data_IF_641218903873
#
_entry.id   IF_641218903873
#
_cell.length_a   1.000
_cell.length_b   1.000
_cell.length_c   1.000
_cell.angle_alpha   90.00
_cell.angle_beta   90.00
_cell.angle_gamma   90.00
#
_symmetry.space_group_name_H-M   'P 1'
#
loop_
_entity.id
_entity.type
_entity.pdbx_description
1 polymer ?
#
# COMPACT_ATOMS: atom_id res chain seq x y z
N UNK A 1 2.39 15.76 4.63
CA UNK A 1 2.13 17.35 3.21
C UNK A 1 2.58 16.37 1.95
N UNK A 2 1.26 15.87 1.25
CA UNK A 2 1.21 15.80 -0.08
C UNK A 2 1.01 16.53 -1.27
N UNK A 3 2.55 16.93 -2.13
CA UNK A 3 2.74 17.77 -3.23
C UNK A 3 2.45 16.86 -4.42
N UNK A 4 1.27 17.30 -5.00
CA UNK A 4 0.90 16.90 -6.77
C UNK A 4 1.54 17.94 -7.70
N UNK A 5 2.48 17.46 -8.35
CA UNK A 5 2.68 17.94 -9.72
C UNK A 5 2.50 17.28 -10.73
N UNK A 6 1.07 18.30 -11.82
CA UNK A 6 0.72 17.92 -13.39
C UNK A 6 1.81 18.14 -14.18
N UNK A 7 1.85 17.38 -15.12
CA UNK A 7 2.51 17.45 -15.96
C UNK A 7 1.65 17.25 -17.43
N UNK A 8 1.63 18.12 -18.46
CA UNK A 8 0.65 17.63 -20.08
C UNK A 8 2.00 17.31 -21.05
N UNK A 9 1.41 16.40 -21.48
CA UNK A 9 2.48 15.55 -22.52
C UNK A 9 2.25 15.37 -23.74
N UNK A 10 1.44 15.94 -24.31
CA UNK A 10 0.69 16.84 -25.64
C UNK A 10 0.41 15.23 -26.06
N UNK A 11 0.87 15.23 -27.34
CA UNK A 11 0.63 13.99 -28.54
C UNK A 11 1.69 12.81 -27.41
N UNK A 12 2.49 12.73 -26.94
CA UNK A 12 3.29 11.52 -26.32
C UNK A 12 2.45 10.19 -25.44
N UNK A 13 2.86 9.27 -26.00
CA UNK A 13 2.11 8.20 -25.60
C UNK A 13 3.05 7.46 -24.19
N UNK A 14 4.45 7.97 -23.71
CA UNK A 14 5.15 7.91 -22.34
C UNK A 14 6.63 8.60 -22.17
N UNK A 15 6.74 8.88 -21.24
CA UNK A 15 7.68 9.53 -20.42
C UNK A 15 8.98 9.02 -20.86
N UNK A 16 9.79 9.37 -21.74
CA UNK A 16 11.35 8.32 -21.81
C UNK A 16 12.22 8.74 -20.75
N UNK A 17 12.20 9.62 -19.91
CA UNK A 17 13.08 9.74 -18.58
C UNK A 17 12.16 11.05 -17.73
N UNK A 18 12.10 10.68 -16.40
CA UNK A 18 11.66 11.89 -15.48
C UNK A 18 13.10 11.23 -14.56
N UNK A 19 13.80 12.85 -14.22
CA UNK A 19 14.96 12.77 -13.17
C UNK A 19 14.30 13.90 -11.79
N UNK A 20 14.29 13.62 -10.90
CA UNK A 20 13.88 14.26 -9.54
C UNK A 20 15.34 14.52 -8.92
N UNK A 21 15.04 15.89 -8.67
CA UNK A 21 16.87 16.05 -7.85
C UNK A 21 15.80 16.59 -6.42
N UNK A 22 17.02 15.88 -5.43
CA UNK A 22 16.24 16.20 -3.84
C UNK A 22 16.97 17.47 -3.00
N UNK A 23 16.26 18.23 -2.40
CA UNK A 23 17.31 18.83 -1.61
C UNK A 23 18.42 18.24 -1.15
N UNK A 24 18.18 17.08 -0.59
CA UNK A 24 19.42 16.12 0.17
C UNK A 24 20.23 15.95 -0.93
N UNK A 25 20.60 15.87 -1.96
CA UNK A 25 21.29 15.81 -3.25
C UNK A 25 20.90 14.72 -3.97
N UNK A 26 20.26 13.62 -3.24
CA UNK A 26 19.98 12.48 -3.92
C UNK A 26 19.24 12.76 -5.47
N UNK A 27 19.49 12.40 -6.61
CA UNK A 27 18.76 12.19 -8.16
C UNK A 27 18.27 10.82 -8.05
N UNK A 28 16.92 11.22 -8.53
CA UNK A 28 16.16 9.84 -9.19
C UNK A 28 15.72 10.05 -10.44
N UNK A 29 15.64 8.80 -11.13
CA UNK A 29 15.50 9.42 -12.30
C UNK A 29 14.71 7.29 -12.78
N UNK A 30 14.05 7.82 -13.48
CA UNK A 30 13.04 6.22 -13.93
C UNK A 30 12.85 6.81 -15.22
N UNK A 31 12.51 5.87 -15.99
CA UNK A 31 12.36 5.21 -17.71
C UNK A 31 11.04 4.91 -18.26
N UNK A 32 10.67 5.30 -19.33
CA UNK A 32 9.50 4.72 -19.93
C UNK A 32 8.45 4.31 -19.40
N UNK A 33 8.16 5.46 -18.53
CA UNK A 33 6.82 5.35 -17.36
C UNK A 33 5.47 5.88 -18.53
N UNK A 34 4.13 5.26 -18.63
CA UNK A 34 2.98 5.63 -19.43
C UNK A 34 2.63 6.61 -19.30
N UNK A 35 1.58 7.69 -20.08
CA UNK A 35 1.02 8.54 -19.76
C UNK A 35 -0.20 8.47 -18.77
N UNK A 36 -1.01 9.54 -18.57
CA UNK A 36 -2.29 9.41 -17.52
C UNK A 36 -2.06 8.31 -16.43
N UNK A 37 -0.09 8.31 -15.94
CA UNK A 37 -0.16 7.77 -14.49
C UNK A 37 -0.09 8.41 -13.39
N UNK A 38 -0.67 8.27 -12.39
CA UNK A 38 0.01 8.56 -11.16
C UNK A 38 1.48 8.05 -10.19
N UNK A 39 2.41 8.81 -10.89
CA UNK A 39 3.43 8.31 -10.13
C UNK A 39 3.45 8.92 -8.70
N UNK A 40 3.83 8.10 -7.81
CA UNK A 40 4.52 8.20 -6.22
C UNK A 40 5.87 8.43 -6.14
N UNK A 41 6.54 9.08 -5.86
CA UNK A 41 8.41 10.04 -5.58
C UNK A 41 8.42 10.30 -4.01
N UNK A 42 9.26 9.56 -3.90
CA UNK A 42 9.89 9.52 -2.25
C UNK A 42 11.23 9.58 -2.25
N UNK A 43 11.83 10.95 -1.53
CA UNK A 43 13.17 10.91 -1.31
C UNK A 43 14.31 9.86 -1.42
N UNK A 44 13.76 9.19 -0.51
CA UNK A 44 14.51 7.87 -0.27
C UNK A 44 13.66 6.72 -0.24
N UNK A 45 14.17 5.66 -1.25
CA UNK A 45 13.41 4.03 -1.18
C UNK A 45 13.63 3.67 0.39
N UNK A 46 14.02 3.77 1.38
CA UNK A 46 14.17 3.84 2.63
C UNK A 46 12.57 3.87 3.40
N UNK A 47 12.35 5.41 2.55
CA UNK A 47 10.88 5.44 3.23
C UNK A 47 9.91 5.39 2.19
N UNK A 48 10.09 4.65 0.95
CA UNK A 48 8.99 4.24 0.17
C UNK A 48 8.51 3.09 0.50
N UNK A 49 8.97 2.16 1.67
CA UNK A 49 9.23 1.06 2.21
C UNK A 49 9.64 0.83 3.91
N UNK A 50 9.14 1.73 4.22
CA UNK A 50 9.27 2.08 5.66
C UNK A 50 8.06 2.09 6.43
N UNK A 51 7.46 1.02 6.75
CA UNK A 51 5.73 1.57 6.81
C UNK A 51 5.72 1.52 8.54
N UNK A 52 6.69 1.29 9.38
CA UNK A 52 6.64 1.46 11.01
C UNK A 52 7.15 2.82 11.01
N UNK A 53 7.88 3.31 9.83
CA UNK A 53 8.56 4.88 9.94
C UNK A 53 9.96 4.73 11.31
N UNK A 54 10.77 3.60 11.19
CA UNK A 54 11.75 3.23 11.96
C UNK A 54 13.14 3.86 11.56
N UNK A 55 13.26 4.26 10.47
CA UNK A 55 14.15 4.76 9.46
C UNK A 55 15.14 3.48 9.18
N UNK A 56 14.49 2.32 9.37
CA UNK A 56 15.12 0.96 8.38
C UNK A 56 14.48 0.74 7.53
N UNK A 57 14.41 -0.14 6.10
CA UNK A 57 13.85 -0.33 5.13
C UNK A 57 12.86 -1.91 5.61
N UNK A 58 11.67 -2.25 5.42
CA UNK A 58 11.34 -3.32 5.19
C UNK A 58 11.67 -4.07 4.64
N UNK A 59 12.46 -4.66 3.82
CA UNK A 59 13.07 -5.25 3.32
C UNK A 59 14.44 -5.78 3.98
N UNK A 60 15.13 -4.67 4.61
CA UNK A 60 16.04 -4.88 5.46
C UNK A 60 15.54 -5.55 6.81
N UNK A 61 14.47 -4.98 7.23
CA UNK A 61 13.83 -5.88 8.83
C UNK A 61 13.21 -6.87 8.44
N UNK A 62 12.79 -7.96 7.17
CA UNK A 62 12.31 -8.84 6.72
C UNK A 62 13.86 -9.74 6.66
N UNK A 63 15.14 -9.16 5.90
CA UNK A 63 16.11 -9.94 6.27
C UNK A 63 16.98 -10.53 7.46
N UNK A 64 16.74 -8.78 8.58
CA UNK A 64 17.08 -9.50 9.55
C UNK A 64 16.11 -9.96 10.70
N UNK A 65 15.21 -10.45 10.29
CA UNK A 65 14.26 -11.05 11.24
C UNK A 65 13.53 -10.64 12.15
N UNK A 66 13.84 -8.84 11.96
CA UNK A 66 13.42 -8.00 12.60
C UNK A 66 11.53 -7.88 12.89
N UNK A 67 11.23 -7.89 11.48
CA UNK A 67 9.89 -7.90 11.36
C UNK A 67 9.21 -9.29 10.65
N UNK A 68 8.21 -10.05 10.68
CA UNK A 68 7.70 -10.63 10.34
C UNK A 68 7.28 -11.11 8.78
N UNK A 69 6.78 -11.78 7.54
CA UNK A 69 6.61 -11.58 6.57
C UNK A 69 6.63 -13.28 6.07
N UNK A 70 5.54 -13.55 6.90
CA UNK A 70 4.71 -15.47 6.71
C UNK A 70 5.05 -15.76 5.69
N UNK A 71 3.76 -14.81 4.47
CA UNK A 71 3.26 -14.85 3.47
C UNK A 71 4.46 -14.79 2.12
N UNK A 72 5.58 -13.88 2.52
CA UNK A 72 6.14 -13.96 1.51
C UNK A 72 6.78 -12.95 0.57
N UNK A 73 5.08 -11.87 0.56
CA UNK A 73 5.05 -10.68 -0.76
C UNK A 73 5.99 -9.22 -0.29
N UNK A 74 7.09 -9.55 0.49
CA UNK A 74 8.09 -8.63 0.62
C UNK A 74 7.63 -7.29 1.81
N UNK A 75 6.40 -7.42 1.54
CA UNK A 75 6.04 -6.35 2.90
C UNK A 75 6.27 -6.89 4.36
N UNK A 76 6.58 -6.33 5.45
CA UNK A 76 6.09 -6.77 6.96
C UNK A 76 4.78 -7.18 7.25
N UNK A 77 4.09 -8.13 7.77
CA UNK A 77 2.96 -8.54 8.30
C UNK A 77 2.50 -7.26 9.02
N UNK A 78 3.35 -6.17 10.08
CA UNK A 78 3.09 -5.68 10.58
C UNK A 78 2.19 -4.49 9.74
N UNK A 79 2.32 -4.28 8.29
CA UNK A 79 2.30 -3.57 7.61
C UNK A 79 1.29 -3.92 6.30
N UNK A 80 0.98 -5.29 6.41
CA UNK A 80 0.03 -6.30 5.53
C UNK A 80 -0.94 -6.03 6.47
N UNK A 81 -1.22 -5.15 6.58
CA UNK A 81 -2.94 -5.40 7.60
C UNK A 81 -3.97 -5.00 6.79
N UNK A 82 -4.23 -5.45 5.40
CA UNK A 82 -5.61 -5.34 4.84
C UNK A 82 -6.84 -5.57 5.64
N UNK A 83 -6.71 -6.54 6.27
CA UNK A 83 -7.68 -7.34 7.00
C UNK A 83 -8.05 -5.92 8.26
N UNK A 84 -7.08 -5.25 8.67
CA UNK A 84 -7.81 -3.50 9.73
C UNK A 84 -8.27 -2.57 9.30
N UNK A 85 -9.79 -2.65 8.76
CA UNK A 85 -10.60 -2.20 8.41
C UNK A 85 -11.17 -1.58 9.24
N UNK A 86 -10.93 -0.95 10.37
CA UNK A 86 -11.30 -0.10 11.64
C UNK A 86 -9.94 0.97 12.36
N UNK A 87 -9.16 0.41 11.38
CA UNK A 87 -7.79 1.70 11.57
C UNK A 87 -7.25 1.34 13.07
N UNK A 88 -6.96 0.06 13.56
CA UNK A 88 -6.90 0.13 14.89
C UNK A 88 -5.58 -0.74 15.28
N UNK A 89 -5.11 -1.16 14.26
CA UNK A 89 -3.25 -1.96 14.05
C UNK A 89 -3.41 -3.33 14.54
N UNK A 90 -4.98 -4.02 14.19
CA UNK A 90 -5.40 -5.49 14.52
C UNK A 90 -6.34 -6.00 13.74
N UNK A 91 -6.28 -6.96 13.06
CA UNK A 91 -7.47 -7.91 12.41
C UNK A 91 -7.85 -8.34 13.41
N UNK A 92 -9.14 -8.07 13.77
CA UNK A 92 -9.77 -8.85 14.96
C UNK A 92 -11.72 -8.57 15.02
N UNK A 93 -12.47 -9.19 15.65
CA UNK A 93 -14.12 -8.90 15.70
C UNK A 93 -14.86 -7.82 15.13
N UNK A 94 -13.44 -6.38 15.48
CA UNK A 94 -14.00 -5.19 15.20
C UNK A 94 -14.40 -4.94 13.92
N UNK A 95 -13.38 -5.48 12.94
CA UNK A 95 -12.93 -5.46 11.77
C UNK A 95 -14.12 -6.24 10.96
N UNK A 96 -14.31 -7.54 11.45
CA UNK A 96 -15.80 -8.05 10.86
C UNK A 96 -17.32 -7.62 11.26
N UNK A 97 -17.20 -6.97 12.37
CA UNK A 97 -18.25 -6.14 12.67
C UNK A 97 -18.67 -4.97 11.84
N UNK A 98 -16.98 -4.38 11.35
CA UNK A 98 -16.91 -3.30 10.47
C UNK A 98 -17.48 -3.45 8.47
N UNK A 99 -17.40 -5.03 8.44
CA UNK A 99 -17.48 -5.26 7.16
C UNK A 99 -19.00 -5.57 6.34
N UNK A 100 -19.55 -6.47 8.29
CA UNK A 100 -20.60 -7.18 7.84
C UNK A 100 -21.83 -5.89 8.01
N UNK A 101 -20.89 -4.86 8.77
CA UNK A 101 -22.44 -3.23 8.63
C UNK A 101 -22.72 -2.60 7.33
N UNK A 102 -21.65 -3.09 6.22
CA UNK A 102 -21.91 -2.55 5.11
C UNK A 102 -21.88 -3.56 4.00
N UNK A 103 -22.66 -5.16 4.36
CA UNK A 103 -22.68 -6.30 3.60
C UNK A 103 -23.48 -5.90 2.90
N UNK A 104 -23.11 -6.57 1.63
CA UNK A 104 -24.14 -5.92 0.29
C UNK A 104 -23.74 -4.56 -0.95
N UNK A 105 -22.86 -3.46 -0.14
CA UNK A 105 -22.16 -2.67 -0.29
C UNK A 105 -21.07 -2.88 -1.22
N UNK A 106 -21.67 -1.72 -2.28
CA UNK A 106 -21.23 -1.52 -3.64
C UNK A 106 -20.12 -0.36 -3.71
N UNK A 107 -20.32 0.63 -2.44
CA UNK A 107 -19.67 1.97 -2.48
C UNK A 107 -18.72 1.97 -1.07
N UNK A 108 -18.38 1.06 -0.43
CA UNK A 108 -17.46 0.45 -0.03
C UNK A 108 -16.40 -0.27 0.29
N UNK A 109 -15.15 0.90 -0.94
CA UNK A 109 -14.12 0.03 -1.34
C UNK A 109 -12.50 -0.33 -0.02
N UNK A 110 -13.14 -0.13 1.34
CA UNK A 110 -12.56 0.20 2.38
C UNK A 110 -12.77 -1.97 3.02
N UNK A 111 -14.01 -2.44 2.71
CA UNK A 111 -14.72 -3.75 2.91
C UNK A 111 -14.45 -4.48 1.89
N UNK A 112 -14.49 -4.32 0.89
CA UNK A 112 -14.16 -5.17 -0.31
C UNK A 112 -12.60 -5.10 -0.81
N UNK A 113 -12.21 -6.20 -0.20
CA UNK A 113 -11.13 -6.35 0.14
C UNK A 113 -10.66 -7.93 -1.44
N UNK A 114 -11.18 -8.40 -2.09
CA UNK A 114 -11.29 -8.66 -3.41
C UNK A 114 -11.08 -7.79 -4.45
N UNK A 115 -11.64 -6.43 -4.64
CA UNK A 115 -11.77 -5.26 -5.21
C UNK A 115 -13.14 -5.79 -6.43
N UNK A 116 -13.90 -6.70 -6.08
CA UNK A 116 -14.94 -7.35 -7.02
C UNK A 116 -16.08 -6.28 -7.24
N UNK A 117 -15.83 -5.09 -5.82
CA UNK A 117 -16.98 -4.24 -6.23
C UNK A 117 -18.42 -4.05 -5.59
N UNK A 118 -18.28 -5.64 -4.64
CA UNK A 118 -19.10 -5.81 -3.46
C UNK A 118 -18.66 -6.56 -2.47
N UNK A 119 -19.54 -5.43 -1.27
CA UNK A 119 -18.83 -6.26 -0.42
C UNK A 119 -19.80 -8.02 0.20
N UNK A 120 -19.42 -8.61 0.19
CA UNK A 120 -19.47 -10.21 0.17
C UNK A 120 -18.59 -11.50 0.81
N UNK A 121 -19.29 -12.64 0.73
CA UNK A 121 -18.80 -13.54 1.43
C UNK A 121 -16.76 -13.85 0.81
N UNK A 122 -17.02 -13.60 -0.34
CA UNK A 122 -15.50 -13.33 -0.87
C UNK A 122 -14.82 -12.25 0.25
N UNK A 123 -14.48 -11.35 0.44
CA UNK A 123 -14.10 -10.29 1.40
C UNK A 123 -14.25 -10.97 2.82
N UNK A 124 -15.56 -11.82 3.46
CA UNK A 124 -14.98 -12.40 4.71
C UNK A 124 -14.30 -13.17 4.93
N UNK A 125 -14.05 -14.14 3.49
CA UNK A 125 -12.72 -14.79 3.78
C UNK A 125 -11.57 -14.47 3.98
N UNK A 126 -11.73 -13.44 2.66
CA UNK A 126 -9.67 -12.56 3.03
C UNK A 126 -9.87 -12.00 4.64
N UNK A 127 -10.67 -11.33 4.94
CA UNK A 127 -10.72 -10.84 6.51
C UNK A 127 -10.60 -12.26 7.52
N UNK A 128 -10.89 -12.96 7.13
CA UNK A 128 -10.65 -14.36 8.18
C UNK A 128 -8.98 -15.20 7.50
N UNK A 129 -8.84 -14.61 6.45
CA UNK A 129 -7.59 -15.56 6.07
C UNK A 129 -6.46 -14.17 6.69
N UNK A 130 -6.58 -13.21 6.79
CA UNK A 130 -5.84 -12.01 7.48
C UNK A 130 -5.80 -12.00 8.86
N UNK A 131 -6.62 -12.84 9.65
CA UNK A 131 -7.20 -12.79 11.18
C UNK A 131 -5.07 -12.69 11.70
N UNK A 132 -5.59 -12.20 12.84
CA UNK A 132 -4.33 -11.57 13.68
C UNK A 132 -3.03 -11.72 12.79
N UNK A 133 -2.82 -11.36 11.53
CA UNK A 133 -2.08 -10.67 10.39
C UNK A 133 -1.25 -9.71 11.23
N UNK A 134 -1.70 -8.67 12.00
CA UNK A 134 -1.14 -7.83 12.52
C UNK A 134 -0.61 -7.42 13.47
N UNK A 135 -0.27 -8.37 14.71
CA UNK A 135 0.23 -8.84 15.56
C UNK A 135 1.63 -9.26 15.85
#
# INVERSE_FOLDING_TARGET
HMFRAHFGLGASESIMELTVRWPSGIVQTSFNLPVDDIIRVVEDSVFAYDCNRNCIPDYQEILDGVSVDENGNGIPDECDCFGDINGNGAVEVNDLITLISVWGSSTSSVCDLNNDGTVNVNDLILLVAAWNSCN
#
